data_IF_404727513455
#
_entry.id   IF_404727513455
#
_cell.length_a   1.000
_cell.length_b   1.000
_cell.length_c   1.000
_cell.angle_alpha   90.00
_cell.angle_beta   90.00
_cell.angle_gamma   90.00
#
_symmetry.space_group_name_H-M   'P 1'
#
loop_
_entity.id
_entity.type
_entity.pdbx_description
1 polymer ?
#
# COMPACT_ATOMS: atom_id res chain seq x y z
N UNK A 1 7.11 -91.15 15.62
CA UNK A 1 7.42 -89.83 16.13
C UNK A 1 7.50 -88.47 15.45
N UNK A 2 7.55 -88.14 13.91
CA UNK A 2 8.95 -87.40 13.73
C UNK A 2 8.19 -86.48 12.45
N UNK A 3 6.64 -87.46 11.38
CA UNK A 3 6.19 -86.64 10.72
C UNK A 3 4.80 -85.61 10.83
N UNK A 4 4.35 -86.08 12.23
CA UNK A 4 2.97 -85.11 13.07
C UNK A 4 3.74 -83.64 12.86
N UNK A 5 4.74 -83.90 13.73
CA UNK A 5 5.44 -82.47 14.38
C UNK A 5 5.84 -81.55 13.03
N UNK A 6 6.35 -81.92 12.02
CA UNK A 6 6.66 -81.47 10.99
C UNK A 6 5.56 -80.92 10.22
N UNK A 7 4.28 -81.19 9.67
CA UNK A 7 3.41 -81.03 9.54
C UNK A 7 3.05 -79.72 10.31
N UNK A 8 2.84 -79.73 11.64
CA UNK A 8 2.31 -78.64 12.42
C UNK A 8 3.44 -77.08 12.41
N UNK A 9 4.55 -77.74 12.16
CA UNK A 9 5.75 -76.68 12.11
C UNK A 9 5.38 -75.85 10.64
N UNK A 10 5.21 -76.67 9.62
CA UNK A 10 4.60 -75.78 8.75
C UNK A 10 3.61 -75.30 8.40
N UNK A 11 2.95 -75.84 8.82
CA UNK A 11 0.99 -74.88 9.38
C UNK A 11 1.44 -73.84 10.36
N UNK A 12 1.84 -73.46 11.18
CA UNK A 12 2.44 -72.43 11.80
C UNK A 12 3.41 -71.56 10.96
N UNK A 13 4.22 -71.85 10.42
CA UNK A 13 5.28 -71.08 9.26
C UNK A 13 4.11 -70.50 8.65
N UNK A 14 3.23 -71.33 7.72
CA UNK A 14 2.12 -70.65 6.57
C UNK A 14 1.23 -69.50 7.37
N UNK A 15 0.50 -69.84 8.71
CA UNK A 15 -0.50 -68.58 9.31
C UNK A 15 0.53 -67.71 9.87
N UNK A 16 1.88 -67.93 10.62
CA UNK A 16 2.69 -66.74 10.49
C UNK A 16 2.83 -65.56 9.41
N UNK A 17 3.27 -66.73 8.07
CA UNK A 17 3.51 -65.95 7.12
C UNK A 17 2.17 -64.94 6.63
N UNK A 18 1.10 -65.90 7.06
CA UNK A 18 -0.09 -64.99 6.27
C UNK A 18 -0.58 -63.83 7.31
N UNK A 19 -0.32 -64.01 8.72
CA UNK A 19 -0.78 -62.88 9.22
C UNK A 19 0.24 -61.84 9.00
N UNK A 20 1.91 -61.91 8.89
CA UNK A 20 2.43 -60.99 8.92
C UNK A 20 2.50 -60.20 7.69
N UNK A 21 1.82 -60.92 6.49
CA UNK A 21 1.40 -60.36 4.84
C UNK A 21 -0.17 -59.81 5.24
N UNK A 22 -1.02 -59.84 6.47
CA UNK A 22 -1.96 -59.09 6.28
C UNK A 22 -1.64 -58.06 7.09
N UNK A 23 -0.83 -57.94 7.97
CA UNK A 23 -0.53 -56.95 8.87
C UNK A 23 0.29 -55.80 8.15
N UNK A 24 1.03 -56.28 7.00
CA UNK A 24 1.89 -55.25 6.54
C UNK A 24 0.93 -54.67 5.37
N UNK A 25 -0.25 -55.49 4.81
CA UNK A 25 -1.26 -55.46 3.60
C UNK A 25 -1.99 -54.02 4.46
N UNK A 26 -2.66 -54.26 5.65
CA UNK A 26 -3.34 -53.37 6.57
C UNK A 26 -2.89 -52.33 7.01
N UNK A 27 -1.39 -51.82 7.07
CA UNK A 27 -0.51 -50.56 6.83
C UNK A 27 0.14 -49.81 5.63
N UNK A 28 -0.20 -50.54 4.75
CA UNK A 28 0.17 -50.28 3.35
C UNK A 28 -0.74 -49.56 2.53
N UNK A 29 -2.34 -49.98 2.94
CA UNK A 29 -3.49 -49.87 2.41
C UNK A 29 -4.11 -48.18 3.62
N UNK A 30 -3.79 -48.35 4.59
CA UNK A 30 -3.54 -47.01 5.37
C UNK A 30 -2.71 -46.13 4.95
N UNK A 31 -1.61 -46.17 4.52
CA UNK A 31 -0.80 -45.08 3.83
C UNK A 31 -1.29 -44.63 2.91
N UNK A 32 -1.89 -45.86 2.03
CA UNK A 32 -2.36 -45.39 0.69
C UNK A 32 -3.63 -44.52 1.06
N UNK A 33 -4.37 -45.20 1.44
CA UNK A 33 -5.95 -44.26 1.74
C UNK A 33 -5.26 -42.58 2.25
N UNK A 34 -4.43 -42.56 3.24
CA UNK A 34 -4.27 -41.14 3.84
C UNK A 34 -3.79 -40.19 2.70
N UNK A 35 -2.67 -41.12 1.89
CA UNK A 35 -1.96 -40.15 0.72
C UNK A 35 -2.87 -39.56 -0.29
N UNK A 36 -3.84 -40.81 -0.53
CA UNK A 36 -4.95 -40.35 -1.26
C UNK A 36 -5.72 -38.89 -0.42
N UNK A 37 -6.12 -39.11 0.12
CA UNK A 37 -6.73 -38.13 1.26
C UNK A 37 -6.47 -37.16 1.18
N UNK A 38 -5.12 -36.92 1.62
CA UNK A 38 -4.18 -35.53 0.81
C UNK A 38 -3.80 -34.91 -0.34
N UNK A 39 -3.99 -36.12 -1.03
CA UNK A 39 -3.93 -36.01 -2.31
C UNK A 39 -5.60 -34.74 -3.31
N UNK A 40 -6.39 -35.76 -2.56
CA UNK A 40 -7.97 -34.57 -2.78
C UNK A 40 -7.95 -33.76 -1.71
N UNK A 41 -7.43 -33.24 -0.82
CA UNK A 41 -6.90 -32.22 -0.62
C UNK A 41 -6.52 -31.02 -0.84
N UNK A 42 -5.11 -31.89 -1.52
CA UNK A 42 -4.34 -30.73 -2.37
C UNK A 42 -4.86 -30.46 -3.96
N UNK A 43 -5.40 -31.01 -4.46
CA UNK A 43 -6.46 -30.83 -5.53
C UNK A 43 -7.82 -30.10 -5.22
N UNK A 44 -8.40 -29.80 -4.35
CA UNK A 44 -9.49 -28.73 -4.07
C UNK A 44 -8.81 -27.35 -3.89
N UNK A 45 -7.72 -27.97 -3.08
CA UNK A 45 -6.94 -26.55 -2.36
C UNK A 45 -6.27 -25.63 -3.91
N UNK A 46 -5.85 -26.58 -5.27
CA UNK A 46 -5.86 -26.26 -6.34
C UNK A 46 -7.08 -25.37 -7.29
N UNK A 47 -8.32 -26.28 -6.96
CA UNK A 47 -9.33 -25.82 -7.95
C UNK A 47 -9.45 -24.21 -7.20
N UNK A 48 -9.32 -24.33 -5.95
CA UNK A 48 -9.96 -22.85 -4.95
C UNK A 48 -8.55 -21.71 -5.41
N UNK A 49 -7.45 -22.27 -5.60
CA UNK A 49 -6.55 -21.61 -5.62
C UNK A 49 -6.62 -21.12 -7.12
N UNK A 50 -7.19 -21.70 -8.57
CA UNK A 50 -7.06 -21.57 -9.74
C UNK A 50 -8.55 -20.59 -10.15
N UNK A 51 -9.57 -21.01 -9.17
CA UNK A 51 -10.62 -19.82 -8.87
C UNK A 51 -10.36 -19.08 -8.38
N UNK A 52 -9.25 -18.64 -7.44
CA UNK A 52 -8.98 -17.42 -6.69
C UNK A 52 -8.21 -17.04 -7.68
N UNK A 53 -6.96 -17.47 -8.23
CA UNK A 53 -6.53 -16.40 -9.65
C UNK A 53 -7.20 -16.28 -10.55
N UNK A 54 -8.15 -16.89 -10.80
CA UNK A 54 -9.36 -16.63 -11.91
C UNK A 54 -9.90 -15.40 -11.37
N UNK A 55 -10.31 -15.06 -10.34
CA UNK A 55 -11.41 -14.49 -9.58
C UNK A 55 -10.00 -13.03 -9.46
N UNK A 56 -9.50 -13.41 -8.64
CA UNK A 56 -7.89 -12.46 -8.46
C UNK A 56 -7.80 -11.48 -10.09
N UNK A 57 -7.53 -12.68 -11.27
CA UNK A 57 -7.00 -12.39 -12.38
C UNK A 57 -8.63 -11.45 -12.85
N UNK A 58 -9.64 -12.04 -13.12
CA UNK A 58 -10.83 -11.55 -13.70
C UNK A 58 -10.56 -9.86 -12.85
N UNK A 59 -10.32 -9.86 -11.53
CA UNK A 59 -10.24 -8.36 -10.51
C UNK A 59 -8.81 -8.04 -10.84
N UNK A 60 -7.59 -8.35 -11.65
CA UNK A 60 -6.29 -7.74 -11.61
C UNK A 60 -6.21 -7.55 -13.38
N UNK A 61 -7.48 -8.31 -13.95
CA UNK A 61 -6.78 -7.93 -15.39
C UNK A 61 -7.50 -6.52 -15.36
N UNK A 62 -7.70 -5.71 -14.09
CA UNK A 62 -7.98 -4.29 -14.63
C UNK A 62 -7.56 -3.52 -13.54
N UNK A 63 -5.71 -4.13 -13.15
CA UNK A 63 -5.24 -3.60 -11.85
C UNK A 63 -3.71 -3.20 -12.79
N UNK A 64 -3.92 -2.61 -14.04
CA UNK A 64 -2.64 -1.54 -14.65
C UNK A 64 -2.37 -0.52 -13.85
N UNK A 65 -1.44 -0.58 -12.93
CA UNK A 65 -1.25 0.82 -12.57
C UNK A 65 -0.20 1.45 -13.34
N UNK A 66 -0.83 2.91 -14.02
CA UNK A 66 -0.18 3.45 -14.76
C UNK A 66 0.36 4.68 -13.86
N UNK A 67 2.25 4.44 -14.10
CA UNK A 67 3.06 4.98 -13.37
C UNK A 67 3.44 6.76 -14.36
N UNK A 68 3.33 7.47 -14.34
CA UNK A 68 3.74 8.60 -14.72
C UNK A 68 5.31 8.88 -13.83
N UNK A 69 6.31 9.07 -14.07
CA UNK A 69 7.55 9.36 -13.89
C UNK A 69 8.18 10.16 -14.84
N UNK A 70 8.20 11.56 -14.62
CA UNK A 70 8.74 12.86 -15.25
C UNK A 70 8.63 12.62 -16.59
N UNK A 71 6.96 12.98 -17.13
CA UNK A 71 6.49 12.42 -18.15
C UNK A 71 6.54 11.32 -19.18
N UNK A 72 7.12 10.19 -18.80
CA UNK A 72 6.77 8.87 -19.17
C UNK A 72 5.89 7.90 -18.20
N UNK A 73 5.05 7.62 -19.64
CA UNK A 73 3.90 6.58 -18.63
C UNK A 73 4.38 5.17 -18.90
N UNK A 74 4.45 4.77 -17.43
CA UNK A 74 5.35 3.60 -17.40
C UNK A 74 3.91 2.63 -16.85
N UNK A 75 3.45 1.54 -17.57
CA UNK A 75 2.70 0.48 -16.63
C UNK A 75 3.59 -0.77 -16.13
N UNK A 76 2.84 -1.11 -14.81
CA UNK A 76 3.39 -2.16 -14.11
C UNK A 76 1.83 -2.95 -13.35
N UNK A 77 2.16 -4.40 -12.96
CA UNK A 77 1.13 -5.12 -12.24
C UNK A 77 0.99 -4.46 -10.59
N UNK A 78 0.09 -4.48 -10.38
CA UNK A 78 0.12 -4.40 -8.46
C UNK A 78 0.75 -5.63 -7.82
N UNK A 79 0.94 -6.43 -8.56
CA UNK A 79 1.79 -7.91 -8.23
C UNK A 79 3.33 -7.09 -7.95
N UNK A 80 3.63 -6.74 -9.14
CA UNK A 80 5.27 -6.67 -9.27
C UNK A 80 5.56 -5.40 -7.80
N UNK A 81 4.65 -4.62 -7.84
CA UNK A 81 4.73 -3.39 -6.70
C UNK A 81 5.06 -4.09 -4.79
N UNK A 82 3.38 -4.89 -4.89
CA UNK A 82 3.70 -5.47 -3.68
C UNK A 82 4.53 -6.97 -3.60
N UNK A 83 5.10 -7.68 -4.46
CA UNK A 83 6.26 -8.25 -4.12
C UNK A 83 7.07 -8.65 -3.23
N UNK A 84 7.57 -7.34 -2.83
CA UNK A 84 8.39 -7.39 -1.14
C UNK A 84 7.12 -6.85 -0.29
N UNK A 85 6.85 -7.33 1.02
CA UNK A 85 6.21 -7.63 2.22
C UNK A 85 6.69 -6.16 3.18
N UNK A 86 5.82 -5.50 3.66
CA UNK A 86 5.82 -3.97 4.16
C UNK A 86 6.66 -2.86 3.57
N UNK A 87 6.64 -2.63 2.09
CA UNK A 87 6.65 -1.54 1.91
C UNK A 87 5.27 -0.64 1.47
N UNK A 88 5.74 0.55 1.12
CA UNK A 88 4.87 1.75 1.11
C UNK A 88 3.55 1.07 -0.16
N UNK A 89 3.94 0.39 -1.09
CA UNK A 89 2.86 -0.19 -2.21
C UNK A 89 1.67 -1.10 -1.15
N UNK A 90 2.63 -2.24 0.10
CA UNK A 90 1.71 -2.79 0.56
C UNK A 90 1.00 -2.15 1.13
N UNK A 91 1.18 -1.32 1.97
CA UNK A 91 0.32 -0.35 2.89
C UNK A 91 -0.73 0.31 1.70
N UNK A 92 -0.37 1.16 0.66
CA UNK A 92 -1.64 1.97 -0.11
C UNK A 92 -2.36 0.94 -1.01
N UNK A 93 -1.79 -0.21 -1.47
CA UNK A 93 -2.89 -1.39 -2.01
C UNK A 93 -3.36 -2.07 -1.29
N UNK A 94 -3.15 -2.19 0.47
CA UNK A 94 -3.95 -2.75 1.42
C UNK A 94 -5.42 -2.19 1.48
N UNK A 95 -6.53 -3.24 1.65
CA UNK A 95 -7.59 -3.27 1.94
C UNK A 95 -8.17 -2.31 3.02
N UNK A 96 -7.39 -1.96 3.44
CA UNK A 96 -7.34 -0.94 5.01
C UNK A 96 -7.78 0.33 4.95
N UNK A 97 -7.16 0.87 3.73
CA UNK A 97 -7.81 2.65 3.07
C UNK A 97 -9.48 2.80 2.41
N UNK A 98 -9.70 1.47 2.37
CA UNK A 98 -10.74 1.48 1.59
C UNK A 98 -10.77 2.79 -0.02
N UNK A 99 -10.41 2.62 -0.64
CA UNK A 99 -10.24 3.40 -1.69
C UNK A 99 -10.98 3.03 -2.74
N UNK A 100 -12.40 3.72 -2.85
CA UNK A 100 -13.05 2.72 -3.91
C UNK A 100 -12.56 3.05 -5.65
N UNK A 101 -11.78 2.57 -6.40
CA UNK A 101 -11.26 2.59 -7.51
C UNK A 101 -11.98 2.75 -8.40
N UNK A 102 -11.81 3.65 -9.27
CA UNK A 102 -12.53 3.65 -11.05
C UNK A 102 -11.62 3.22 -11.49
N UNK A 103 -11.54 2.06 -12.21
CA UNK A 103 -10.42 1.13 -12.76
C UNK A 103 -10.30 1.39 -14.14
N UNK A 104 -10.50 2.93 -14.31
CA UNK A 104 -10.40 3.45 -15.76
C UNK A 104 -9.38 4.78 -16.04
N UNK A 105 -8.95 5.30 -15.04
CA UNK A 105 -8.20 6.29 -14.91
C UNK A 105 -7.18 6.66 -14.24
N UNK A 106 -7.10 5.95 -12.80
CA UNK A 106 -6.53 6.12 -11.63
C UNK A 106 -4.47 5.98 -11.74
N UNK A 107 -4.04 7.23 -12.40
CA UNK A 107 -2.92 7.20 -12.60
C UNK A 107 -1.79 7.60 -11.61
N UNK A 108 -0.87 6.64 -10.55
CA UNK A 108 -0.59 6.95 -9.10
C UNK A 108 0.81 7.48 -9.25
N UNK A 109 1.08 8.65 -9.28
CA UNK A 109 1.93 9.60 -9.25
C UNK A 109 3.30 9.08 -8.25
N UNK A 110 4.35 9.13 -8.95
CA UNK A 110 5.55 8.85 -7.98
C UNK A 110 6.70 9.98 -8.65
N UNK A 111 6.87 10.85 -8.26
CA UNK A 111 8.07 12.24 -8.83
C UNK A 111 9.24 11.87 -8.18
N UNK A 112 10.29 11.35 -9.44
CA UNK A 112 11.21 11.84 -9.16
C UNK A 112 12.22 12.33 -10.65
N UNK A 113 12.30 13.82 -10.49
CA UNK A 113 12.54 14.45 -10.86
C UNK A 113 14.00 14.45 -11.75
N UNK A 114 14.25 14.46 -13.36
CA UNK A 114 15.80 15.09 -13.70
C UNK A 114 14.79 16.14 -14.43
N UNK A 115 16.24 17.53 -14.70
CA UNK A 115 15.36 18.81 -14.56
C UNK A 115 15.59 19.26 -15.58
N UNK A 116 14.41 19.87 -16.61
CA UNK A 116 14.46 20.91 -17.72
C UNK A 116 14.12 22.64 -17.24
N UNK A 117 15.00 23.35 -17.37
CA UNK A 117 15.12 24.94 -17.46
C UNK A 117 13.93 25.46 -18.41
N UNK A 118 12.97 25.46 -18.15
CA UNK A 118 12.43 26.80 -19.20
C UNK A 118 10.79 27.04 -18.90
N UNK A 119 10.97 28.33 -17.91
CA UNK A 119 9.84 29.28 -17.98
C UNK A 119 9.94 30.45 -17.17
N UNK A 120 10.40 31.53 -16.91
CA UNK A 120 9.83 32.63 -16.33
C UNK A 120 8.44 32.95 -17.05
N UNK A 121 8.23 34.02 -15.76
CA UNK A 121 7.07 34.94 -16.16
C UNK A 121 5.75 34.63 -15.51
N UNK A 122 5.23 35.20 -14.16
CA UNK A 122 4.72 36.28 -13.98
C UNK A 122 4.24 36.53 -12.57
N UNK A 123 4.45 37.48 -12.37
CA UNK A 123 4.59 37.82 -10.65
C UNK A 123 2.92 38.49 -10.52
N UNK A 124 1.99 37.63 -10.10
CA UNK A 124 0.72 38.67 -10.15
C UNK A 124 0.43 38.70 -8.44
N UNK A 125 -0.15 40.06 -8.09
CA UNK A 125 -0.39 40.21 -6.82
C UNK A 125 -1.26 39.21 -5.74
N UNK A 126 0.18 39.30 -4.62
CA UNK A 126 -0.19 39.10 -3.14
C UNK A 126 -1.62 39.60 -2.65
N UNK A 127 -2.90 38.66 -2.82
CA UNK A 127 -4.10 39.22 -1.94
C UNK A 127 -4.33 37.84 -1.01
N UNK A 128 -4.84 38.18 0.35
CA UNK A 128 -4.75 36.71 0.91
C UNK A 128 -5.98 36.35 1.34
N UNK A 129 -6.52 35.01 0.15
CA UNK A 129 -7.66 34.41 -0.14
C UNK A 129 -7.74 33.21 0.46
N UNK A 130 -6.82 32.86 1.98
CA UNK A 130 -7.15 31.94 2.76
C UNK A 130 -8.61 32.03 3.01
N UNK A 131 -9.52 33.02 3.04
CA UNK A 131 -10.46 33.04 3.38
C UNK A 131 -11.64 33.20 2.35
N UNK A 132 -11.26 33.09 1.31
CA UNK A 132 -12.57 32.83 -0.08
C UNK A 132 -12.76 30.96 -0.53
N UNK A 133 -11.25 30.54 -0.05
CA UNK A 133 -11.36 28.72 -0.28
C UNK A 133 -12.20 28.06 1.10
N UNK A 134 -13.19 27.33 0.62
CA UNK A 134 -14.03 26.55 1.21
C UNK A 134 -14.10 25.33 2.16
N UNK A 135 -12.54 25.33 2.34
CA UNK A 135 -11.80 23.87 2.49
C UNK A 135 -11.82 24.12 3.92
N UNK A 136 -11.15 24.96 4.87
CA UNK A 136 -11.09 24.93 6.39
C UNK A 136 -11.92 25.40 7.14
N UNK A 137 -12.44 25.06 8.21
CA UNK A 137 -13.18 26.24 8.70
C UNK A 137 -12.73 26.81 9.83
N UNK A 138 -12.57 28.32 10.63
CA UNK A 138 -11.98 29.12 11.56
C UNK A 138 -11.13 28.47 12.30
N UNK A 139 -11.96 27.38 13.28
CA UNK A 139 -11.27 26.55 14.43
C UNK A 139 -10.44 25.49 13.65
N UNK A 140 -10.09 24.74 12.21
CA UNK A 140 -9.33 23.96 11.57
C UNK A 140 -8.39 24.96 11.17
N UNK A 141 -8.57 25.69 10.64
CA UNK A 141 -7.16 26.83 11.21
C UNK A 141 -6.70 27.27 11.88
N UNK A 142 -7.07 27.21 12.74
CA UNK A 142 -6.75 27.69 14.42
C UNK A 142 -5.91 26.62 15.03
N UNK A 143 -6.58 25.36 14.59
CA UNK A 143 -5.77 24.19 15.42
C UNK A 143 -4.85 23.48 14.26
N UNK A 144 -4.35 24.55 13.11
CA UNK A 144 -3.34 24.48 11.87
C UNK A 144 -2.21 25.14 12.55
N UNK A 145 -2.26 26.27 12.92
CA UNK A 145 -1.64 27.18 13.55
C UNK A 145 -1.13 26.59 15.06
N UNK A 146 -1.72 25.97 15.73
CA UNK A 146 -1.37 25.71 17.20
C UNK A 146 -0.43 24.29 16.93
N UNK A 147 -0.75 23.77 16.15
CA UNK A 147 0.78 22.39 15.38
C UNK A 147 1.82 23.40 14.89
N UNK A 148 1.94 24.29 13.95
CA UNK A 148 2.91 25.24 13.75
C UNK A 148 4.03 25.99 14.46
N UNK A 149 3.46 26.05 15.70
CA UNK A 149 3.53 26.71 17.00
C UNK A 149 3.54 28.27 17.04
N UNK A 150 2.42 28.52 16.11
CA UNK A 150 2.12 30.19 16.02
C UNK A 150 0.63 30.45 15.89
N UNK A 151 -0.06 30.75 16.93
CA UNK A 151 -1.57 31.20 16.99
C UNK A 151 -1.75 32.12 15.70
N UNK A 152 -1.37 32.96 14.98
CA UNK A 152 -1.88 34.37 14.91
C UNK A 152 -1.43 34.03 13.24
N UNK A 153 -0.56 32.82 12.71
CA UNK A 153 0.40 32.58 11.79
C UNK A 153 -0.76 33.23 10.57
N UNK A 154 -0.09 33.74 9.78
CA UNK A 154 -1.19 34.01 8.24
C UNK A 154 -0.54 32.70 6.68
N UNK A 155 -1.18 32.32 6.36
CA UNK A 155 -0.75 31.72 5.06
C UNK A 155 -1.29 32.11 3.69
N UNK A 156 -0.24 31.78 3.11
CA UNK A 156 -0.83 32.57 1.57
C UNK A 156 -1.03 31.25 0.77
N UNK A 157 -2.62 31.32 0.05
CA UNK A 157 -2.81 30.52 -0.78
C UNK A 157 -2.09 30.23 -2.05
N UNK A 158 -0.97 29.32 -2.31
CA UNK A 158 0.28 29.54 -3.55
C UNK A 158 -0.54 28.62 -4.43
N UNK A 159 -1.37 27.16 -4.25
CA UNK A 159 -1.58 26.30 -5.11
C UNK A 159 -2.62 26.02 -4.45
N UNK A 160 -3.81 25.31 -5.19
CA UNK A 160 -5.15 24.63 -5.44
C UNK A 160 -5.26 23.81 -6.29
N UNK A 161 -5.07 22.40 -6.21
CA UNK A 161 -5.65 21.21 -6.93
C UNK A 161 -6.77 21.93 -8.00
N UNK A 162 -7.84 21.90 -7.27
CA UNK A 162 -9.71 22.39 -8.01
C UNK A 162 -8.98 23.73 -8.88
N UNK A 163 -7.90 24.42 -9.13
CA UNK A 163 -8.09 25.76 -9.12
C UNK A 163 -7.04 25.74 -10.59
N UNK A 164 -5.75 24.96 -10.48
CA UNK A 164 -4.62 24.95 -10.85
C UNK A 164 -4.19 23.58 -11.36
N UNK A 165 -4.56 22.69 -11.31
CA UNK A 165 -4.63 21.47 -11.81
C UNK A 165 -3.74 20.47 -10.54
N UNK A 166 -4.44 18.94 -10.62
CA UNK A 166 -3.89 18.18 -9.79
C UNK A 166 -2.06 17.66 -9.74
N UNK A 167 -1.95 17.67 -11.23
CA UNK A 167 -0.69 17.21 -11.41
C UNK A 167 0.48 18.04 -11.05
N UNK A 168 1.62 16.79 -10.64
CA UNK A 168 3.15 17.27 -10.10
C UNK A 168 3.39 18.62 -10.54
N UNK A 169 3.15 19.23 -12.25
CA UNK A 169 3.93 20.49 -12.52
C UNK A 169 3.19 21.15 -12.28
N UNK A 170 2.06 21.02 -12.14
CA UNK A 170 0.61 22.20 -11.57
C UNK A 170 1.53 22.50 -9.93
N UNK A 171 1.83 21.47 -9.48
CA UNK A 171 2.36 22.06 -7.75
C UNK A 171 3.62 22.08 -8.07
N UNK A 172 4.55 21.83 -8.76
CA UNK A 172 6.00 22.50 -8.72
C UNK A 172 6.00 23.66 -9.32
N UNK A 173 5.53 23.79 -10.20
CA UNK A 173 5.22 25.28 -10.96
C UNK A 173 5.55 26.54 -9.55
N UNK A 174 4.00 26.18 -9.24
CA UNK A 174 3.76 27.44 -7.99
C UNK A 174 4.23 27.00 -6.97
N UNK A 175 4.51 25.83 -6.55
CA UNK A 175 5.25 25.49 -4.69
C UNK A 175 6.49 25.81 -4.38
N UNK A 176 7.45 25.83 -5.66
CA UNK A 176 8.98 25.55 -5.88
C UNK A 176 9.53 26.85 -5.20
N UNK A 177 10.34 26.65 -4.38
CA UNK A 177 11.41 27.94 -3.63
C UNK A 177 10.44 29.04 -3.05
N UNK A 178 9.07 28.56 -2.91
CA UNK A 178 7.86 29.23 -1.91
C UNK A 178 8.59 29.60 -0.70
N UNK A 179 9.71 28.30 0.05
CA UNK A 179 9.90 28.31 1.44
C UNK A 179 8.80 27.18 1.86
N UNK A 180 8.28 27.64 3.59
CA UNK A 180 7.88 26.55 4.16
C UNK A 180 6.21 26.71 3.79
N UNK A 181 5.87 25.22 3.48
CA UNK A 181 4.52 24.98 3.26
C UNK A 181 3.38 24.22 4.16
N UNK A 182 2.21 24.94 4.21
CA UNK A 182 1.30 23.84 4.93
C UNK A 182 0.37 23.50 3.57
N UNK A 183 0.46 21.96 3.39
CA UNK A 183 -0.57 20.94 2.29
C UNK A 183 -1.53 21.04 3.53
N UNK A 184 -3.17 21.01 2.78
CA UNK A 184 -4.11 20.67 3.19
C UNK A 184 -4.77 19.60 2.18
N UNK A 185 -5.04 18.37 2.31
CA UNK A 185 -5.86 17.35 1.76
C UNK A 185 -7.03 17.19 2.24
N UNK A 186 -8.09 16.97 1.46
CA UNK A 186 -9.91 17.05 1.44
C UNK A 186 -9.50 15.65 0.50
N UNK A 187 -10.19 14.54 1.12
CA UNK A 187 -10.22 12.98 0.66
C UNK A 187 -11.74 13.64 -0.37
N UNK A 188 -12.39 12.32 -1.21
CA UNK A 188 -13.56 12.23 -1.31
C UNK A 188 -14.47 11.62 -0.29
N UNK A 189 -14.38 11.35 0.59
CA UNK A 189 -14.79 11.08 1.99
C UNK A 189 -14.95 11.98 2.79
N UNK A 190 -14.61 13.69 2.08
CA UNK A 190 -14.60 14.68 2.70
C UNK A 190 -13.46 14.60 4.21
N UNK A 191 -13.29 13.60 4.46
CA UNK A 191 -11.26 13.89 5.44
C UNK A 191 -10.36 14.91 5.07
N UNK A 192 -9.98 15.68 6.41
CA UNK A 192 -9.00 16.66 5.82
C UNK A 192 -7.69 16.01 7.08
N UNK A 193 -6.83 15.94 6.30
CA UNK A 193 -5.59 15.91 6.85
C UNK A 193 -4.51 16.55 5.47
N UNK A 194 -3.06 16.35 6.09
CA UNK A 194 -2.35 16.94 5.15
C UNK A 194 -0.77 16.86 6.13
N UNK A 195 0.32 18.06 5.16
CA UNK A 195 1.70 17.86 6.51
C UNK A 195 2.16 19.08 6.11
N UNK A 196 2.90 19.30 6.64
CA UNK A 196 3.83 20.78 7.05
C UNK A 196 5.17 20.89 6.64
N UNK A 197 5.90 21.42 5.90
CA UNK A 197 7.04 21.07 5.54
C UNK A 197 8.16 22.30 5.58
N UNK A 198 9.15 22.55 6.26
CA UNK A 198 9.84 23.82 6.86
C UNK A 198 10.54 23.79 5.74
N UNK A 199 10.81 23.03 4.91
CA UNK A 199 12.29 22.75 3.54
C UNK A 199 11.35 23.25 2.44
N UNK A 200 11.44 24.14 1.63
CA UNK A 200 10.88 24.71 0.42
C UNK A 200 11.21 23.06 -0.22
N UNK A 201 10.26 23.43 -1.44
CA UNK A 201 9.98 22.35 -2.72
C UNK A 201 11.28 22.43 -3.43
N UNK A 202 11.63 21.64 -4.37
CA UNK A 202 12.68 22.09 -5.38
C UNK A 202 13.21 20.90 -6.39
N UNK A 203 12.43 21.34 -8.04
CA UNK A 203 12.50 20.53 -8.87
C UNK A 203 13.98 20.41 -8.98
N UNK A 204 15.04 21.00 -8.58
CA UNK A 204 16.92 20.80 -9.00
C UNK A 204 17.53 19.51 -8.11
N UNK A 205 16.10 18.87 -7.55
CA UNK A 205 16.98 17.35 -6.69
C UNK A 205 16.27 16.38 -7.13
N UNK A 206 16.75 15.10 -7.07
CA UNK A 206 16.01 13.67 -7.12
C UNK A 206 15.96 12.91 -6.07
N UNK A 207 16.71 13.86 -4.92
CA UNK A 207 16.72 13.74 -3.42
C UNK A 207 15.77 13.74 -2.42
N UNK A 208 15.92 12.54 -1.36
CA UNK A 208 14.71 12.70 -0.47
C UNK A 208 15.75 14.39 0.79
N UNK A 209 15.11 15.22 1.27
CA UNK A 209 15.30 16.29 2.20
C UNK A 209 14.93 15.89 3.62
N UNK A 210 16.11 15.84 4.31
CA UNK A 210 15.90 15.72 5.50
C UNK A 210 15.43 16.95 6.15
N UNK A 211 14.02 16.56 6.45
CA UNK A 211 13.12 17.98 7.84
C UNK A 211 13.03 17.42 8.95
N UNK A 212 13.64 17.91 9.91
CA UNK A 212 13.13 17.54 11.32
C UNK A 212 12.49 18.23 11.84
N UNK A 213 11.87 19.28 10.96
CA UNK A 213 10.27 20.26 11.32
C UNK A 213 9.21 19.74 10.85
N UNK A 214 9.30 18.73 10.18
CA UNK A 214 8.32 18.58 9.17
C UNK A 214 7.42 17.97 10.04
N UNK A 215 5.99 17.98 9.67
CA UNK A 215 5.01 16.71 10.52
C UNK A 215 4.21 16.50 9.75
N UNK A 216 3.16 15.83 9.87
CA UNK A 216 2.00 15.21 9.31
C UNK A 216 1.16 15.99 10.20
N UNK A 217 -0.31 15.84 10.05
CA UNK A 217 -1.42 16.21 10.40
C UNK A 217 -2.76 15.56 10.47
N UNK A 218 -3.64 15.06 11.49
CA UNK A 218 -5.38 15.00 10.66
C UNK A 218 -6.06 15.63 11.65
N UNK A 219 -7.35 16.81 10.84
CA UNK A 219 -7.96 17.66 11.13
C UNK A 219 -9.03 16.28 11.92
N UNK A 220 -9.33 15.86 10.28
CA UNK A 220 -10.87 14.70 10.49
C UNK A 220 -10.38 13.95 9.81
N UNK A 221 -10.97 12.33 10.33
CA UNK A 221 -10.13 10.68 9.71
C UNK A 221 -11.92 9.73 10.22
N UNK A 222 -12.01 9.08 8.90
CA UNK A 222 -12.84 7.84 9.99
C UNK A 222 -13.33 7.16 11.04
N UNK A 223 -11.94 7.13 11.90
CA UNK A 223 -12.01 7.03 12.69
C UNK A 223 -12.12 7.67 14.41
N UNK A 224 -12.99 9.39 13.81
CA UNK A 224 -13.12 10.26 15.32
C UNK A 224 -11.65 10.51 15.84
N UNK A 225 -10.39 9.78 15.05
CA UNK A 225 -9.32 10.83 16.27
C UNK A 225 -9.47 12.20 15.75
N UNK A 226 -9.51 13.10 17.27
CA UNK A 226 -9.18 14.48 17.20
C UNK A 226 -8.28 14.77 16.54
N UNK A 227 -8.20 16.63 16.34
CA UNK A 227 -7.18 16.77 15.23
C UNK A 227 -5.82 16.76 16.16
N UNK A 228 -4.72 15.51 15.38
CA UNK A 228 -3.53 15.55 15.85
C UNK A 228 -2.64 15.84 15.04
N UNK A 229 -1.04 15.75 14.88
CA UNK A 229 0.58 16.39 14.76
C UNK A 229 1.10 14.83 15.02
N UNK A 230 1.67 14.87 14.13
CA UNK A 230 2.60 13.37 14.25
C UNK A 230 3.73 13.64 13.35
N UNK A 231 4.89 13.70 14.44
CA UNK A 231 6.27 14.21 14.06
C UNK A 231 6.85 13.33 13.14
N UNK A 232 7.70 13.56 12.52
CA UNK A 232 8.76 12.62 11.73
C UNK A 232 10.02 12.24 13.21
N UNK A 233 10.10 10.72 12.90
CA UNK A 233 10.89 9.99 13.90
C UNK A 233 12.07 10.05 13.09
N UNK A 234 12.96 10.82 14.54
CA UNK A 234 14.56 10.68 14.25
C UNK A 234 14.96 9.56 13.67
N UNK A 235 16.04 9.81 12.62
CA UNK A 235 16.30 8.23 12.02
C UNK A 235 16.95 7.68 13.35
N UNK A 236 16.75 6.09 13.47
CA UNK A 236 17.33 5.25 13.62
C UNK A 236 19.14 5.44 13.42
N UNK A 237 19.43 6.08 14.53
CA UNK A 237 21.24 6.08 14.17
C UNK A 237 21.91 3.98 13.83
N UNK A 238 21.89 3.88 12.78
CA UNK A 238 22.63 2.83 12.32
C UNK A 238 23.81 2.35 13.17
#
# INVERSE_FOLDING_TARGET
MTSTNLATIHNQIAQIKTRFAEELYGQVTKMATHLEEKLANVSNEEKEWKETKIKLGTTLVKGMVIFNVGDDKFTTSVETLTAEKANFFTALFSKQWQLERNLKNDSIFIDRNEPDRSAEIQQEKRTSDFLNGTLLTMEQEKKLNEFYGTSNQKWDLIYRGSRDGFDSNAFHTRCDNQGSTMTVVRSTNNYLFGGYASVGWTSAYGAYINDPRAFLFTLTNPHNIQPTKYLVKPDKVA
#
